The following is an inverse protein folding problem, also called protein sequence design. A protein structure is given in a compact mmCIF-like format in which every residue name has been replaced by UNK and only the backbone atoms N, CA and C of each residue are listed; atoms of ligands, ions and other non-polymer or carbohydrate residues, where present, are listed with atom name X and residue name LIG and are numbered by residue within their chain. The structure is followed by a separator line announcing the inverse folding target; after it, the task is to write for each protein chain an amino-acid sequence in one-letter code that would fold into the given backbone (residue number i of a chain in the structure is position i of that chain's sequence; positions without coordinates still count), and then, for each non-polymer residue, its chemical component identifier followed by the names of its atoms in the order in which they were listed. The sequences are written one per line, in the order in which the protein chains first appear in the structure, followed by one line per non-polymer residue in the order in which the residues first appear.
data_IF_150818319627
#
_entry.id   IF_150818319627
#
_cell.length_a   1.000
_cell.length_b   1.000
_cell.length_c   1.000
_cell.angle_alpha   90.00
_cell.angle_beta   90.00
_cell.angle_gamma   90.00
#
_symmetry.space_group_name_H-M   'P 1'
#
loop_
_entity.id
_entity.type
_entity.pdbx_description
1 polymer ?
#
# COMPACT_ATOMS: atom_id res chain seq x y z
N UNK A 1 5.42 -10.32 -45.08
CA UNK A 1 5.33 -8.89 -44.64
C UNK A 1 4.54 -8.46 -43.16
N UNK A 2 4.84 -8.57 -42.17
CA UNK A 2 4.39 -8.65 -41.03
C UNK A 2 4.61 -7.43 -40.14
N UNK A 3 5.60 -5.98 -40.56
CA UNK A 3 5.65 -5.04 -39.42
C UNK A 3 4.55 -4.40 -39.66
N UNK A 4 3.29 -4.32 -40.09
CA UNK A 4 2.15 -3.38 -39.80
C UNK A 4 1.71 -3.32 -38.28
N UNK A 5 1.54 -4.62 -37.86
CA UNK A 5 0.81 -5.53 -36.71
C UNK A 5 1.80 -4.58 -35.56
N UNK A 6 2.72 -5.37 -35.22
CA UNK A 6 3.82 -4.29 -34.12
C UNK A 6 3.81 -2.88 -33.95
N UNK A 7 3.49 -2.41 -34.91
CA UNK A 7 3.86 -1.13 -35.16
C UNK A 7 2.46 -0.55 -34.57
N UNK A 8 1.33 -0.97 -35.02
CA UNK A 8 -0.02 -0.87 -34.29
C UNK A 8 0.01 -1.07 -32.82
N UNK A 9 0.37 -2.18 -32.48
CA UNK A 9 0.28 -2.19 -30.81
C UNK A 9 0.76 -1.32 -30.19
N UNK A 10 2.25 -0.71 -30.46
CA UNK A 10 3.47 -0.16 -30.11
C UNK A 10 2.64 1.11 -30.11
N UNK A 11 2.22 2.06 -31.04
CA UNK A 11 1.65 2.90 -30.95
C UNK A 11 0.08 3.02 -30.45
N UNK A 12 -0.71 2.20 -29.78
CA UNK A 12 -1.61 2.07 -29.11
C UNK A 12 -1.14 2.34 -27.36
N UNK A 13 -0.20 1.41 -27.42
CA UNK A 13 0.53 1.63 -26.00
C UNK A 13 1.11 2.60 -26.14
N UNK A 14 1.74 3.25 -26.72
CA UNK A 14 1.79 5.03 -26.62
C UNK A 14 1.38 5.85 -26.53
N UNK A 15 0.00 5.99 -26.64
CA UNK A 15 -1.37 7.08 -27.05
C UNK A 15 -2.05 6.65 -25.65
N UNK A 16 -2.01 5.24 -25.12
CA UNK A 16 -2.79 4.97 -24.15
C UNK A 16 -2.08 5.46 -22.51
N UNK A 17 -0.56 6.35 -22.65
CA UNK A 17 0.41 6.94 -21.86
C UNK A 17 0.59 5.72 -20.76
N UNK A 18 2.12 5.90 -19.97
CA UNK A 18 1.94 5.02 -18.85
C UNK A 18 0.80 4.44 -17.95
N UNK A 19 1.03 3.25 -17.40
CA UNK A 19 -0.24 2.92 -16.89
C UNK A 19 -0.67 3.43 -15.97
N UNK A 20 -1.84 3.59 -15.60
CA UNK A 20 -2.53 3.79 -14.22
C UNK A 20 -1.88 3.12 -13.10
N UNK A 21 -0.68 2.43 -13.01
CA UNK A 21 -0.30 1.74 -12.02
C UNK A 21 1.04 2.48 -11.25
N UNK A 22 1.49 3.49 -11.51
CA UNK A 22 1.95 4.38 -10.96
C UNK A 22 1.63 5.19 -9.91
N UNK A 23 0.04 5.01 -10.19
CA UNK A 23 -1.22 6.34 -9.67
C UNK A 23 -1.52 5.31 -8.53
N UNK A 24 -1.95 4.33 -9.03
CA UNK A 24 -2.25 3.16 -8.04
C UNK A 24 -1.63 2.99 -6.70
N UNK A 25 0.34 2.74 -6.99
CA UNK A 25 1.05 2.67 -6.16
C UNK A 25 1.22 3.71 -5.01
N UNK A 26 1.22 4.81 -5.38
CA UNK A 26 1.20 6.25 -4.83
C UNK A 26 0.16 6.56 -3.95
N UNK A 27 -1.43 6.18 -4.42
CA UNK A 27 -2.29 6.14 -3.86
C UNK A 27 -2.36 5.14 -2.78
N UNK A 28 -2.04 3.89 -2.90
CA UNK A 28 -1.91 3.05 -1.86
C UNK A 28 -0.75 3.35 -0.66
N UNK A 29 0.03 3.75 -1.20
CA UNK A 29 1.29 4.00 -0.60
C UNK A 29 0.73 5.45 0.41
N UNK A 30 0.24 6.59 0.12
CA UNK A 30 -0.87 7.61 0.92
C UNK A 30 -1.49 6.66 1.87
N UNK A 31 -2.40 6.12 1.12
CA UNK A 31 -3.36 5.51 2.36
C UNK A 31 -2.74 4.32 3.53
N UNK A 32 -1.66 3.53 3.21
CA UNK A 32 -1.22 2.50 3.81
C UNK A 32 0.34 2.61 4.89
N UNK A 33 0.95 4.09 4.19
CA UNK A 33 1.86 4.76 5.54
C UNK A 33 1.30 5.03 6.63
N UNK A 34 0.20 6.13 7.05
CA UNK A 34 -0.06 6.42 7.65
C UNK A 34 -1.04 5.90 8.69
N UNK A 35 -2.57 4.75 8.03
CA UNK A 35 -2.83 3.65 8.69
C UNK A 35 -1.95 2.72 9.40
N UNK A 36 -0.62 2.09 8.79
CA UNK A 36 0.05 1.38 9.20
C UNK A 36 1.06 2.05 10.48
N UNK A 37 1.64 3.13 10.00
CA UNK A 37 1.94 3.70 11.29
C UNK A 37 1.25 3.42 12.93
N UNK A 38 -0.03 4.37 12.64
CA UNK A 38 -0.66 4.37 13.75
C UNK A 38 -1.52 2.90 14.10
N UNK A 39 -1.44 2.01 13.42
CA UNK A 39 -1.72 0.69 14.31
C UNK A 39 -0.42 0.00 14.61
N UNK A 40 0.89 0.30 13.83
CA UNK A 40 1.62 -0.26 14.47
C UNK A 40 2.39 0.44 16.04
N UNK A 41 2.03 1.65 15.96
CA UNK A 41 2.27 2.79 17.31
C UNK A 41 1.28 2.23 18.97
N UNK A 42 0.05 2.29 17.92
CA UNK A 42 -0.92 1.47 18.93
C UNK A 42 -0.16 -0.26 19.51
N UNK A 43 -0.45 -0.92 18.89
CA UNK A 43 0.23 -2.23 18.77
C UNK A 43 1.32 -2.73 19.88
N UNK A 44 2.15 -1.74 19.35
CA UNK A 44 3.50 -1.77 20.03
C UNK A 44 3.56 -1.21 21.69
N UNK A 45 2.65 -0.05 21.93
CA UNK A 45 2.42 0.92 22.87
C UNK A 45 1.72 -0.61 23.73
N UNK A 46 0.85 -1.23 23.11
CA UNK A 46 -0.10 -2.54 23.95
C UNK A 46 1.10 -3.23 24.42
N UNK A 47 1.88 -3.76 23.67
CA UNK A 47 2.85 -4.89 23.82
C UNK A 47 3.89 -4.29 24.84
N UNK A 48 4.18 -3.40 24.84
CA UNK A 48 4.94 -2.40 25.85
C UNK A 48 4.56 -2.47 27.57
N UNK A 49 3.70 -2.53 27.31
CA UNK A 49 2.47 -1.89 28.71
C UNK A 49 2.32 -3.82 29.45
N UNK A 50 2.16 -4.84 28.04
CA UNK A 50 1.81 -6.30 28.82
C UNK A 50 3.19 -7.10 29.10
N UNK A 51 4.18 -6.60 28.43
CA UNK A 51 5.78 -7.16 28.65
C UNK A 51 6.87 -6.53 29.30
N UNK A 52 6.31 -5.72 30.25
CA UNK A 52 7.42 -5.16 31.37
C UNK A 52 8.43 -6.47 32.05
N UNK A 53 8.44 -7.25 31.60
CA UNK A 53 9.65 -8.62 32.37
C UNK A 53 11.24 -8.05 30.86
N UNK A 54 10.84 -8.01 29.83
CA UNK A 54 11.93 -7.32 29.41
C UNK A 54 12.75 -6.60 29.61
N UNK A 55 13.41 -6.03 30.26
CA UNK A 55 14.33 -4.99 30.74
C UNK A 55 14.95 -3.85 29.95
N UNK A 56 14.51 -4.04 28.32
CA UNK A 56 15.32 -2.76 27.23
C UNK A 56 13.51 -2.80 26.49
N UNK A 57 12.38 -1.85 27.16
CA UNK A 57 11.39 -1.66 26.90
C UNK A 57 11.45 -0.86 25.36
N UNK A 58 12.34 0.04 25.57
CA UNK A 58 13.11 0.86 24.23
C UNK A 58 13.07 -0.02 22.87
N UNK A 59 13.64 -1.12 23.62
CA UNK A 59 14.61 -1.92 22.30
C UNK A 59 13.38 -2.48 21.83
N UNK A 60 12.75 -2.94 22.33
CA UNK A 60 10.93 -3.95 22.43
C UNK A 60 10.66 -2.80 21.13
N UNK A 61 9.93 -1.79 22.15
CA UNK A 61 9.14 -0.84 20.99
C UNK A 61 9.60 -0.64 19.71
N UNK A 62 10.90 -0.58 19.42
CA UNK A 62 11.80 0.17 18.11
C UNK A 62 11.92 -1.26 17.41
N UNK A 63 11.97 -2.08 18.02
CA UNK A 63 11.98 -4.07 16.90
C UNK A 63 10.74 -3.91 16.56
N UNK A 64 9.34 -3.95 17.70
CA UNK A 64 7.68 -3.95 16.77
C UNK A 64 7.63 -2.88 16.20
N UNK A 65 8.22 -1.50 16.15
CA UNK A 65 7.87 -0.77 15.23
C UNK A 65 8.01 -1.37 14.05
N UNK A 66 9.08 -1.67 14.03
CA UNK A 66 10.08 -2.14 12.53
C UNK A 66 9.25 -3.02 12.16
N UNK A 67 9.16 -4.50 12.47
CA UNK A 67 8.43 -5.55 12.28
C UNK A 67 7.03 -5.63 12.04
N UNK A 68 5.87 -4.88 12.55
CA UNK A 68 4.44 -4.32 12.49
C UNK A 68 4.43 -3.47 11.08
N UNK A 69 5.09 -2.51 11.38
CA UNK A 69 5.04 -1.72 10.15
C UNK A 69 5.75 -2.44 8.81
N UNK A 70 6.62 -3.19 8.74
CA UNK A 70 6.94 -4.07 7.42
C UNK A 70 5.85 -4.33 7.08
N UNK A 71 5.35 -5.76 8.17
CA UNK A 71 4.23 -6.76 7.64
C UNK A 71 2.87 -5.74 7.42
N UNK A 72 2.38 -4.67 8.24
CA UNK A 72 1.52 -3.67 7.63
C UNK A 72 1.44 -3.48 6.40
N UNK A 73 2.48 -2.66 6.33
CA UNK A 73 2.71 -2.18 4.74
C UNK A 73 2.56 -3.18 3.45
N UNK A 74 3.57 -4.03 3.73
CA UNK A 74 3.07 -5.30 2.12
C UNK A 74 2.13 -5.93 2.56
N UNK A 75 1.44 -6.08 3.61
CA UNK A 75 -0.39 -6.65 3.40
C UNK A 75 -1.41 -5.93 3.44
N UNK A 76 -0.95 -4.46 3.16
CA UNK A 76 -1.79 -2.98 2.88
C UNK A 76 -1.91 -2.88 1.42
N UNK A 77 -0.05 -2.63 0.91
CA UNK A 77 -0.37 -2.69 -0.17
C UNK A 77 -1.02 -3.71 -1.17
N UNK A 78 -0.43 -4.76 -0.88
CA UNK A 78 -1.16 -6.71 -1.24
C UNK A 78 -2.94 -6.10 -1.71
N UNK A 79 -3.23 -5.51 -0.77
CA UNK A 79 -4.45 -5.52 -0.79
C UNK A 79 -5.31 -4.40 -1.71
N UNK A 80 -4.59 -3.31 -1.06
CA UNK A 80 -4.88 -1.90 -2.21
C UNK A 80 -4.60 -2.05 -3.63
N UNK A 81 -3.48 -2.81 -3.90
CA UNK A 81 -3.09 -2.87 -5.70
C UNK A 81 -4.52 -3.99 -5.98
N UNK A 82 -4.52 -5.30 -5.31
CA UNK A 82 -5.66 -6.04 -5.80
C UNK A 82 -7.14 -5.25 -5.96
N UNK A 83 -7.34 -4.57 -5.02
CA UNK A 83 -8.38 -4.03 -4.97
C UNK A 83 -9.22 -2.97 -6.04
N UNK A 84 -7.89 -2.12 -6.72
CA UNK A 84 -7.57 -1.85 -8.00
C UNK A 84 -7.46 -2.50 -8.98
N UNK A 85 -6.86 -3.71 -8.99
CA UNK A 85 -6.75 -4.34 -10.24
C UNK A 85 -8.34 -5.19 -10.44
N UNK A 86 -8.92 -5.19 -9.47
CA UNK A 86 -10.01 -5.73 -9.86
C UNK A 86 -11.04 -4.79 -10.34
N UNK A 87 -11.33 -4.81 -11.82
CA UNK A 87 -12.46 -4.04 -12.45
C UNK A 87 -13.82 -4.35 -12.22
N UNK A 88 -13.92 -3.65 -10.58
CA UNK A 88 -15.20 -3.52 -10.11
C UNK A 88 -16.09 -2.41 -11.30
N UNK A 89 -16.62 -2.89 -11.74
CA UNK A 89 -17.82 -2.12 -12.38
C UNK A 89 -18.18 -0.90 -11.69
N UNK A 90 -17.40 0.00 -11.00
CA UNK A 90 -18.55 0.53 -10.07
C UNK A 90 -17.59 1.41 -9.30
N UNK A 91 -17.69 2.81 -10.17
CA UNK A 91 -17.36 4.84 -9.55
C UNK A 91 -16.23 4.69 -8.89
N UNK A 92 -16.02 5.99 -9.21
CA UNK A 92 -15.17 6.45 -8.19
C UNK A 92 -15.68 6.73 -6.93
N UNK A 93 -15.32 6.58 -5.99
CA UNK A 93 -15.22 6.54 -5.08
C UNK A 93 -15.47 7.65 -4.20
N UNK A 94 -16.61 8.63 -3.67
CA UNK A 94 -16.85 9.92 -3.68
C UNK A 94 -15.98 10.37 -2.65
N UNK A 95 -15.36 11.42 -2.58
CA UNK A 95 -14.59 11.88 -1.49
C UNK A 95 -15.23 12.76 -0.08
N UNK A 96 -14.59 12.09 1.06
CA UNK A 96 -15.97 12.29 2.19
C UNK A 96 -15.94 14.36 2.43
N UNK A 97 -17.11 14.10 2.17
CA UNK A 97 -17.42 16.05 2.55
C UNK A 97 -17.07 16.03 4.18
N UNK A 98 -17.25 17.15 4.29
CA UNK A 98 -16.69 17.85 6.01
C UNK A 98 -17.77 17.81 6.16
#
# INVERSE_FOLDING_TARGET
MAVPVAACIALVLLSMGPPAMADVEDDCRAICYPACDGFTSEVCRSLNGTLPVLGNIGFFYTTCKVRVSIACRTLCFNVCTLNTLTPSGGAPMPAPVP
#
